data_IF_647762153185
#
_entry.id   IF_647762153185
#
_cell.length_a   1.000
_cell.length_b   1.000
_cell.length_c   1.000
_cell.angle_alpha   90.00
_cell.angle_beta   90.00
_cell.angle_gamma   90.00
#
_symmetry.space_group_name_H-M   'P 1'
#
loop_
_entity.id
_entity.type
_entity.pdbx_description
1 polymer ?
#
# COMPACT_ATOMS: atom_id res chain seq x y z
N UNK A 1 12.54 7.23 -18.68
CA UNK A 1 12.93 5.87 -18.39
C UNK A 1 14.26 5.99 -19.18
N UNK A 2 14.51 6.87 -20.67
CA UNK A 2 15.99 7.11 -21.06
C UNK A 2 16.75 8.03 -20.48
N UNK A 3 16.58 8.15 -18.97
CA UNK A 3 17.22 8.97 -18.19
C UNK A 3 18.53 7.88 -17.08
N UNK A 4 17.25 6.71 -16.71
CA UNK A 4 17.58 6.09 -15.74
C UNK A 4 18.81 5.07 -16.46
N UNK A 5 19.12 5.18 -17.86
CA UNK A 5 19.98 4.16 -18.72
C UNK A 5 21.16 5.15 -18.80
N UNK A 6 21.28 6.37 -18.73
CA UNK A 6 22.04 7.21 -18.55
C UNK A 6 22.62 7.46 -17.37
N UNK A 7 21.64 7.53 -16.42
CA UNK A 7 22.57 8.06 -14.68
C UNK A 7 22.39 7.07 -13.56
N UNK A 8 23.57 6.38 -13.92
CA UNK A 8 24.22 5.05 -12.98
C UNK A 8 23.10 4.67 -12.45
N UNK A 9 22.60 4.08 -13.37
CA UNK A 9 21.58 2.72 -13.01
C UNK A 9 20.50 3.19 -12.17
N UNK A 10 19.91 2.06 -11.37
CA UNK A 10 18.83 2.08 -10.35
C UNK A 10 19.07 2.84 -8.81
N UNK A 11 20.14 2.38 -8.42
CA UNK A 11 20.62 2.71 -7.10
C UNK A 11 20.75 4.10 -6.42
N UNK A 12 20.59 5.20 -7.26
CA UNK A 12 20.00 6.72 -6.43
C UNK A 12 18.53 6.38 -7.10
N UNK A 13 17.58 6.04 -7.58
CA UNK A 13 16.24 5.84 -7.78
C UNK A 13 15.62 5.10 -6.20
N UNK A 14 16.42 3.93 -5.52
CA UNK A 14 16.10 3.29 -4.53
C UNK A 14 16.85 3.91 -3.10
N UNK A 15 17.81 4.75 -3.11
CA UNK A 15 17.98 5.40 -1.95
C UNK A 15 16.79 6.73 -2.11
N UNK A 16 16.52 6.93 -3.28
CA UNK A 16 15.62 8.02 -3.11
C UNK A 16 14.36 7.48 -2.08
N UNK A 17 14.00 6.68 -2.88
CA UNK A 17 12.41 5.93 -2.00
C UNK A 17 12.87 5.54 -0.46
N UNK A 18 13.88 5.14 0.10
CA UNK A 18 14.21 5.05 1.57
C UNK A 18 14.58 6.16 2.10
N UNK A 19 14.62 7.43 1.41
CA UNK A 19 15.38 8.88 2.17
C UNK A 19 14.07 9.92 2.04
N UNK A 20 13.11 9.57 1.33
CA UNK A 20 12.00 10.09 1.29
C UNK A 20 10.56 10.23 1.72
N UNK A 21 10.03 10.72 2.57
CA UNK A 21 8.65 10.38 2.73
C UNK A 21 7.43 10.49 1.88
N UNK A 22 6.69 9.42 1.97
CA UNK A 22 5.37 8.88 0.96
C UNK A 22 4.27 10.33 1.37
N UNK A 23 4.01 10.61 0.58
CA UNK A 23 2.73 12.07 0.54
C UNK A 23 1.91 11.97 1.58
N UNK A 24 1.12 12.67 2.35
CA UNK A 24 -0.06 12.09 3.27
C UNK A 24 -1.41 11.93 1.81
N UNK A 25 -1.98 10.75 2.43
CA UNK A 25 -3.13 10.35 1.78
C UNK A 25 -4.20 11.84 1.70
N UNK A 26 -4.70 11.69 0.26
CA UNK A 26 -5.71 12.89 0.15
C UNK A 26 -4.90 14.23 -0.98
N UNK A 27 -3.64 13.91 -0.81
CA UNK A 27 -2.93 15.09 -1.62
C UNK A 27 -1.95 14.35 -2.76
N UNK A 28 -3.16 14.55 -4.15
CA UNK A 28 -2.78 14.27 -5.55
C UNK A 28 -1.61 15.62 -5.78
N UNK A 29 -0.72 15.32 -6.50
CA UNK A 29 0.54 16.15 -7.38
C UNK A 29 -0.17 17.23 -8.45
N UNK A 30 -0.15 18.26 -8.93
CA UNK A 30 0.10 18.90 -10.45
C UNK A 30 0.32 17.73 -11.20
N UNK A 31 1.66 16.91 -10.64
CA UNK A 31 2.14 16.37 -11.91
C UNK A 31 1.76 15.09 -12.27
N UNK A 32 0.24 14.48 -11.48
CA UNK A 32 -0.28 13.63 -12.22
C UNK A 32 -1.93 14.38 -12.41
N UNK A 33 -2.42 15.31 -12.08
CA UNK A 33 -3.63 15.84 -11.82
C UNK A 33 -3.17 17.21 -13.18
N UNK A 34 -2.23 17.85 -13.61
CA UNK A 34 -1.96 18.28 -14.46
C UNK A 34 -1.36 17.84 -15.51
N UNK A 35 -0.57 17.24 -15.50
CA UNK A 35 0.98 17.06 -16.97
C UNK A 35 1.17 16.08 -16.38
N UNK A 36 0.27 14.53 -16.31
CA UNK A 36 0.18 13.08 -16.75
C UNK A 36 0.71 13.38 -18.16
N UNK A 37 1.92 12.77 -18.54
CA UNK A 37 1.78 12.54 -19.98
C UNK A 37 1.85 13.28 -20.73
N UNK A 38 2.00 14.56 -20.26
CA UNK A 38 2.09 16.26 -20.35
C UNK A 38 0.75 17.12 -20.70
N UNK A 39 -0.38 17.06 -20.14
CA UNK A 39 -1.71 17.18 -20.20
C UNK A 39 -2.83 15.79 -19.89
N UNK A 40 -2.71 15.40 -19.23
CA UNK A 40 -3.65 14.01 -18.72
C UNK A 40 -4.11 14.85 -17.15
N UNK A 41 -5.05 13.67 -16.34
CA UNK A 41 -5.57 14.19 -14.77
C UNK A 41 -5.69 13.10 -14.65
N UNK A 42 -5.34 12.29 -13.67
CA UNK A 42 -5.26 10.77 -13.10
C UNK A 42 -6.43 10.88 -12.18
N UNK A 43 -6.85 11.61 -11.53
CA UNK A 43 -8.08 12.04 -10.65
C UNK A 43 -9.09 11.78 -11.81
N UNK A 44 -9.53 12.54 -12.60
CA UNK A 44 -10.18 12.60 -13.63
C UNK A 44 -10.70 11.37 -14.40
N UNK A 45 -9.34 10.72 -14.60
CA UNK A 45 -9.37 9.54 -14.89
C UNK A 45 -9.89 8.33 -14.66
N UNK A 46 -9.37 8.37 -13.27
CA UNK A 46 -10.02 7.34 -12.64
C UNK A 46 -11.02 7.44 -12.12
N UNK A 47 -12.05 8.72 -12.16
CA UNK A 47 -13.70 8.64 -11.82
C UNK A 47 -13.99 8.01 -13.08
N UNK A 48 -13.66 8.70 -14.27
CA UNK A 48 -14.57 8.10 -15.30
C UNK A 48 -14.40 6.51 -15.72
N UNK A 49 -12.89 5.71 -15.00
CA UNK A 49 -12.54 4.36 -15.36
C UNK A 49 -13.77 3.88 -14.23
N UNK A 50 -13.85 4.17 -13.27
CA UNK A 50 -14.79 3.66 -12.28
C UNK A 50 -16.23 3.62 -12.62
N UNK A 51 -16.60 5.09 -13.23
CA UNK A 51 -18.06 5.00 -13.78
C UNK A 51 -18.65 3.90 -15.35
N UNK A 52 -16.96 3.79 -16.37
CA UNK A 52 -16.79 2.71 -17.38
C UNK A 52 -17.04 1.20 -16.95
N UNK A 53 -16.49 1.28 -15.64
CA UNK A 53 -16.39 -0.56 -15.07
C UNK A 53 -17.42 -0.76 -14.24
N UNK A 54 -18.37 0.58 -14.50
CA UNK A 54 -19.50 0.40 -13.24
C UNK A 54 -19.48 -0.22 -11.70
N UNK A 55 -18.48 0.86 -11.18
CA UNK A 55 -18.10 0.48 -10.09
C UNK A 55 -19.26 1.12 -9.00
N UNK A 56 -19.38 0.86 -7.97
CA UNK A 56 -20.58 0.87 -7.25
C UNK A 56 -20.28 2.17 -6.34
N UNK A 57 -21.80 3.10 -6.17
CA UNK A 57 -21.02 4.35 -5.56
C UNK A 57 -20.40 3.99 -4.09
N UNK A 58 -19.88 5.26 -3.85
CA UNK A 58 -19.27 4.93 -2.47
C UNK A 58 -20.04 4.74 -1.38
N UNK A 59 -21.33 5.14 -1.17
CA UNK A 59 -22.49 5.06 0.13
C UNK A 59 -22.99 3.29 0.05
N UNK A 60 -22.93 2.58 -1.25
CA UNK A 60 -23.47 1.16 -1.60
C UNK A 60 -22.15 0.68 -1.04
N UNK A 61 -20.59 0.59 -1.29
CA UNK A 61 -19.64 0.26 -0.79
C UNK A 61 -19.03 0.19 0.73
N UNK A 62 -19.85 1.34 1.36
CA UNK A 62 -20.04 1.70 2.68
C UNK A 62 -20.46 0.58 3.37
N UNK A 63 -21.83 0.40 2.64
CA UNK A 63 -22.83 -1.06 3.17
C UNK A 63 -22.03 -1.76 3.09
N UNK A 64 -21.79 -2.51 2.11
CA UNK A 64 -21.29 -3.94 1.48
C UNK A 64 -20.10 -3.77 3.18
N UNK A 65 -18.94 -3.04 3.29
CA UNK A 65 -18.28 -3.06 4.73
C UNK A 65 -18.72 -2.70 5.89
N UNK A 66 -20.44 -2.95 5.93
CA UNK A 66 -20.89 -3.01 7.34
C UNK A 66 -21.06 -1.36 7.73
N UNK A 67 -20.48 -0.30 6.80
CA UNK A 67 -20.94 0.91 7.66
C UNK A 67 -22.52 1.51 7.35
N UNK A 68 -23.11 2.38 7.77
CA UNK A 68 -24.59 3.06 8.10
C UNK A 68 -24.49 3.60 6.36
N UNK A 69 -25.87 3.03 5.98
CA UNK A 69 -26.13 3.96 4.57
C UNK A 69 -26.49 5.81 4.81
N UNK A 70 -25.67 6.68 4.34
CA UNK A 70 -25.71 7.90 4.48
C UNK A 70 -26.80 8.56 3.50
N UNK A 71 -28.08 8.92 4.22
CA UNK A 71 -29.31 9.79 3.64
C UNK A 71 -28.49 11.36 3.09
N UNK A 72 -27.48 11.98 3.98
CA UNK A 72 -27.00 13.05 3.57
C UNK A 72 -25.71 13.20 3.66
N UNK A 73 -25.33 14.38 2.87
CA UNK A 73 -23.55 14.42 3.21
C UNK A 73 -23.13 14.66 4.34
N UNK A 74 -23.64 14.77 5.27
CA UNK A 74 -23.04 15.44 6.98
C UNK A 74 -23.41 13.86 7.51
N UNK A 75 -23.99 12.98 6.95
CA UNK A 75 -23.95 11.49 7.84
C UNK A 75 -22.26 11.12 7.19
N UNK A 76 -21.58 11.27 6.38
CA UNK A 76 -20.38 10.70 6.20
C UNK A 76 -19.49 11.48 7.32
N UNK A 77 -19.93 11.92 7.79
CA UNK A 77 -19.02 12.49 9.39
C UNK A 77 -18.34 11.70 10.26
N UNK A 78 -18.99 10.19 10.12
CA UNK A 78 -18.25 9.38 10.66
C UNK A 78 -17.13 8.35 10.29
N UNK A 79 -16.69 9.19 8.73
CA UNK A 79 -15.40 8.08 8.15
C UNK A 79 -14.22 9.67 7.25
N UNK A 80 -15.68 10.50 7.27
CA UNK A 80 -14.70 11.69 6.50
C UNK A 80 -15.28 12.92 7.27
N UNK A 81 -14.14 13.40 8.22
CA UNK A 81 -14.03 14.53 9.70
C UNK A 81 -14.45 15.96 9.25
N UNK A 82 -13.58 16.09 7.79
CA UNK A 82 -13.67 17.36 7.77
C UNK A 82 -14.75 18.08 6.32
N UNK A 83 -15.65 18.86 7.05
CA UNK A 83 -16.82 19.07 6.85
C UNK A 83 -16.50 20.13 5.68
N UNK A 84 -15.30 20.47 5.17
CA UNK A 84 -15.29 21.41 4.12
C UNK A 84 -15.34 20.09 2.61
N UNK A 85 -14.63 19.22 3.50
CA UNK A 85 -14.68 18.02 1.96
C UNK A 85 -16.12 17.43 2.15
N UNK A 86 -17.06 17.27 2.99
CA UNK A 86 -18.17 16.84 2.78
C UNK A 86 -19.39 17.76 2.48
N UNK A 87 -18.76 19.20 2.80
CA UNK A 87 -19.70 20.15 1.92
C UNK A 87 -18.95 20.30 0.45
N UNK A 88 -18.11 19.98 0.11
CA UNK A 88 -17.56 19.62 -1.09
C UNK A 88 -17.86 19.18 -2.16
N UNK A 89 -18.39 17.99 -1.43
CA UNK A 89 -19.00 16.61 -1.79
C UNK A 89 -20.50 16.78 -2.49
N UNK A 90 -21.42 17.81 -1.67
CA UNK A 90 -22.43 18.42 -1.82
C UNK A 90 -22.82 19.15 -3.07
N UNK A 91 -21.90 19.91 -3.28
CA UNK A 91 -21.27 21.06 -4.65
C UNK A 91 -21.22 20.40 -5.53
N UNK A 92 -21.29 18.82 -5.60
CA UNK A 92 -20.58 18.57 -7.16
C UNK A 92 -21.30 17.32 -6.92
N UNK A 93 -21.56 16.11 -6.44
CA UNK A 93 -23.21 15.16 -6.22
C UNK A 93 -24.46 15.65 -6.03
N UNK A 94 -25.58 15.53 -7.06
CA UNK A 94 -26.79 15.80 -6.22
C UNK A 94 -27.09 14.84 -5.11
N UNK A 95 -26.84 13.60 -4.82
CA UNK A 95 -27.46 12.94 -3.82
C UNK A 95 -26.11 11.84 -3.25
N UNK A 96 -25.57 11.62 -1.98
CA UNK A 96 -24.94 10.75 -1.35
C UNK A 96 -24.96 9.20 -2.34
N UNK A 97 -25.50 8.83 -3.01
CA UNK A 97 -25.59 7.69 -3.90
C UNK A 97 -24.66 7.92 -4.91
N UNK A 98 -24.70 8.99 -5.41
CA UNK A 98 -23.67 9.45 -6.48
C UNK A 98 -22.73 9.65 -6.50
N UNK A 99 -21.94 9.38 -5.68
CA UNK A 99 -20.45 10.06 -5.03
C UNK A 99 -19.75 8.47 -5.64
N UNK A 100 -18.99 8.68 -6.64
CA UNK A 100 -18.21 7.76 -7.27
C UNK A 100 -17.66 6.86 -6.43
N UNK A 101 -16.97 6.30 -6.17
CA UNK A 101 -16.25 4.96 -4.85
C UNK A 101 -15.01 5.32 -4.95
N UNK A 102 -14.19 5.52 -5.88
CA UNK A 102 -12.86 6.42 -5.91
C UNK A 102 -12.93 7.70 -4.79
N UNK A 103 -13.87 8.70 -5.12
CA UNK A 103 -13.71 10.25 -4.45
C UNK A 103 -13.70 9.50 -3.25
N UNK A 104 -14.87 9.17 -2.56
CA UNK A 104 -15.40 8.99 -1.41
C UNK A 104 -14.01 8.41 -0.77
N UNK A 105 -14.05 7.03 -0.70
CA UNK A 105 -12.73 6.26 0.02
C UNK A 105 -11.36 7.26 -0.66
N UNK A 106 -10.93 8.04 -1.62
CA UNK A 106 -9.62 9.19 -1.03
C UNK A 106 -10.10 10.24 -0.16
N UNK A 107 -11.03 10.47 0.50
CA UNK A 107 -11.26 11.48 1.30
C UNK A 107 -11.73 11.28 2.78
N UNK A 108 -11.64 9.77 3.15
CA UNK A 108 -11.84 8.98 4.26
C UNK A 108 -10.34 9.06 5.11
N UNK A 109 -10.35 9.60 6.54
CA UNK A 109 -9.71 9.80 7.11
C UNK A 109 -9.11 8.45 7.24
N UNK A 110 -7.75 8.36 7.39
CA UNK A 110 -6.87 7.03 7.80
C UNK A 110 -7.41 6.32 9.07
N UNK A 111 -7.42 5.47 9.18
CA UNK A 111 -7.28 4.39 10.30
C UNK A 111 -6.15 4.27 11.20
N UNK A 112 -6.33 4.16 12.83
CA UNK A 112 -5.15 4.46 13.10
C UNK A 112 -4.14 3.00 12.98
N UNK A 113 -3.01 3.12 12.62
CA UNK A 113 -1.65 2.59 11.97
C UNK A 113 -2.23 3.11 10.80
N UNK A 114 -2.99 2.63 9.97
CA UNK A 114 -2.89 2.66 8.36
C UNK A 114 -2.84 3.91 7.38
N UNK A 115 -2.93 3.46 6.25
CA UNK A 115 -3.04 4.67 5.07
C UNK A 115 -4.07 5.02 4.68
N UNK A 116 -5.11 4.37 5.10
CA UNK A 116 -6.15 4.51 3.81
C UNK A 116 -7.66 4.65 5.02
N UNK A 117 -8.37 5.03 4.27
CA UNK A 117 -9.70 5.15 5.58
C UNK A 117 -10.76 3.46 5.42
N UNK A 118 -10.91 3.51 6.20
CA UNK A 118 -12.18 2.05 7.08
C UNK A 118 -12.96 1.29 5.06
N UNK A 119 -13.65 2.14 4.20
CA UNK A 119 -14.04 1.55 3.45
C UNK A 119 -12.53 1.06 2.56
N UNK A 120 -11.68 1.61 2.32
CA UNK A 120 -10.78 1.00 1.38
C UNK A 120 -10.02 0.16 2.35
N UNK A 121 -9.51 0.10 2.94
CA UNK A 121 -9.36 -0.65 3.94
C UNK A 121 -9.98 -2.07 3.70
N UNK A 122 -11.22 -2.10 4.10
CA UNK A 122 -12.24 -3.44 3.79
C UNK A 122 -11.83 -3.89 2.51
N UNK A 123 -11.80 -3.02 1.73
CA UNK A 123 -12.12 -3.86 0.27
C UNK A 123 -10.69 -4.34 -0.34
N UNK A 124 -9.86 -3.88 0.08
CA UNK A 124 -8.42 -4.12 0.20
C UNK A 124 -8.12 -5.54 0.62
N UNK A 125 -8.34 -5.03 2.15
CA UNK A 125 -8.59 -6.44 3.15
C UNK A 125 -8.98 -7.68 2.81
N UNK A 126 -10.53 -7.79 2.24
CA UNK A 126 -11.12 -8.84 1.57
C UNK A 126 -10.68 -9.00 0.02
N UNK A 127 -9.99 -8.38 -1.10
CA UNK A 127 -9.45 -8.67 -2.09
C UNK A 127 -8.36 -9.89 -1.65
N UNK A 128 -7.01 -9.42 -0.96
CA UNK A 128 -5.58 -9.40 -0.32
C UNK A 128 -6.12 -11.44 0.58
N UNK A 129 -6.83 -11.22 1.50
CA UNK A 129 -7.51 -12.56 1.98
C UNK A 129 -7.93 -13.35 0.76
N UNK A 130 -8.68 -13.15 -0.26
CA UNK A 130 -9.13 -13.92 -1.59
C UNK A 130 -7.71 -14.39 -1.91
N UNK A 131 -7.64 -13.70 -2.06
CA UNK A 131 -5.75 -13.80 -3.09
C UNK A 131 -5.18 -14.99 -2.68
N UNK A 132 -4.65 -14.87 -0.91
CA UNK A 132 -4.16 -15.82 -0.05
C UNK A 132 -4.77 -16.85 0.08
N UNK A 133 -6.00 -16.72 0.63
CA UNK A 133 -6.77 -18.28 0.57
C UNK A 133 -7.23 -19.08 -0.02
N UNK A 134 -7.49 -18.55 -1.76
CA UNK A 134 -7.96 -18.62 -2.80
C UNK A 134 -6.63 -19.47 -3.35
N UNK A 135 -5.26 -19.20 -3.43
CA UNK A 135 -4.29 -19.73 -3.94
C UNK A 135 -3.49 -21.02 -3.62
N UNK A 136 -3.56 -21.66 -3.95
CA UNK A 136 -3.04 -23.24 -3.97
C UNK A 136 -1.94 -23.42 -3.83
N UNK A 137 -0.36 -22.14 -4.48
CA UNK A 137 0.66 -22.26 -4.14
C UNK A 137 0.92 -20.80 -3.42
N UNK A 138 0.31 -20.80 -2.68
CA UNK A 138 -0.06 -19.83 -1.67
C UNK A 138 1.24 -20.18 -0.96
N UNK A 139 2.58 -19.45 -0.40
CA UNK A 139 3.89 -20.05 0.39
C UNK A 139 3.83 -21.11 1.45
N UNK A 140 2.47 -20.61 1.67
CA UNK A 140 2.99 -21.00 4.12
C UNK A 140 1.90 -22.48 3.44
N UNK A 141 1.05 -22.95 2.63
CA UNK A 141 0.11 -23.87 2.19
C UNK A 141 0.80 -25.02 2.53
N UNK A 142 0.58 -26.40 3.54
CA UNK A 142 1.14 -27.40 3.46
C UNK A 142 1.66 -28.40 1.87
N UNK A 143 2.63 -28.74 2.14
CA UNK A 143 3.77 -28.96 0.71
C UNK A 143 3.48 -28.18 -0.36
N UNK A 144 3.33 -27.03 -0.68
CA UNK A 144 4.36 -26.04 -1.36
C UNK A 144 5.95 -25.75 -0.83
N UNK A 145 6.11 -26.06 0.14
CA UNK A 145 7.42 -25.65 0.95
C UNK A 145 7.44 -26.83 2.13
N UNK A 146 8.42 -27.85 2.17
CA UNK A 146 9.25 -28.08 3.62
C UNK A 146 9.14 -27.32 4.73
N UNK A 147 9.04 -27.85 6.03
CA UNK A 147 9.55 -26.86 6.94
C UNK A 147 10.62 -25.95 6.73
N UNK A 148 11.74 -26.09 6.71
CA UNK A 148 13.09 -25.43 6.52
C UNK A 148 13.30 -24.77 5.71
N UNK A 149 12.86 -24.67 4.50
CA UNK A 149 12.47 -24.49 3.16
C UNK A 149 11.34 -22.85 3.80
N UNK A 150 10.69 -23.34 4.27
CA UNK A 150 10.00 -22.29 4.89
C UNK A 150 10.30 -21.36 6.12
N UNK A 151 11.04 -21.94 6.84
CA UNK A 151 12.14 -20.98 7.76
C UNK A 151 13.23 -20.61 7.19
N UNK A 152 13.61 -20.94 5.94
CA UNK A 152 14.31 -19.81 5.36
C UNK A 152 13.67 -18.57 4.49
N UNK A 153 12.47 -18.97 3.55
CA UNK A 153 11.51 -18.01 3.11
C UNK A 153 11.19 -16.70 4.09
N UNK A 154 11.34 -16.96 5.58
CA UNK A 154 10.53 -16.30 6.28
C UNK A 154 12.05 -15.14 6.74
N UNK A 155 13.07 -15.40 6.54
CA UNK A 155 14.26 -14.74 6.36
C UNK A 155 14.51 -13.68 5.37
N UNK A 156 13.47 -13.69 4.55
CA UNK A 156 13.84 -12.77 3.00
C UNK A 156 12.86 -11.22 3.90
N UNK A 157 13.87 -10.18 3.14
CA UNK A 157 13.14 -8.74 3.45
C UNK A 157 13.62 -8.12 2.15
N UNK A 158 12.87 -7.12 1.86
CA UNK A 158 13.04 -5.86 0.90
C UNK A 158 14.59 -5.69 0.75
N UNK A 159 14.94 -5.45 2.14
CA UNK A 159 16.28 -4.63 2.44
C UNK A 159 17.48 -5.64 2.15
N UNK A 160 17.09 -7.06 2.13
CA UNK A 160 17.80 -8.27 1.71
C UNK A 160 18.49 -8.05 0.16
N UNK A 161 17.21 -8.49 -0.67
CA UNK A 161 16.92 -7.96 -1.93
C UNK A 161 17.77 -6.98 -2.90
N UNK A 162 17.80 -5.62 -2.11
CA UNK A 162 18.06 -4.37 -2.90
C UNK A 162 19.78 -4.71 -2.21
N UNK A 163 20.14 -5.54 -1.00
CA UNK A 163 21.33 -5.53 -0.95
C UNK A 163 22.01 -6.67 -1.81
N UNK A 164 21.19 -7.65 -2.03
CA UNK A 164 22.22 -8.80 -3.20
C UNK A 164 22.01 -8.24 -4.56
N UNK A 165 21.15 -7.06 -4.98
CA UNK A 165 20.91 -6.65 -6.40
C UNK A 165 21.57 -5.44 -7.04
N UNK A 166 22.00 -4.31 -5.69
CA UNK A 166 22.43 -3.47 -6.07
C UNK A 166 23.74 -3.29 -5.95
N UNK A 167 24.42 -2.36 -6.94
CA UNK A 167 25.76 -2.55 -7.38
C UNK A 167 26.43 -1.32 -6.04
N UNK A 168 25.83 -0.92 -5.35
CA UNK A 168 26.67 -0.04 -4.50
C UNK A 168 25.82 0.52 -2.82
N UNK A 169 25.12 -0.63 -2.46
CA UNK A 169 24.42 -0.71 -1.19
C UNK A 169 25.16 -1.37 -0.08
N UNK A 170 25.96 -0.75 0.57
CA UNK A 170 26.24 -1.31 1.93
C UNK A 170 25.66 -1.37 3.19
N UNK A 171 24.65 -0.33 3.17
CA UNK A 171 24.03 0.41 4.39
C UNK A 171 22.76 0.82 3.46
N UNK A 172 21.92 0.25 4.39
CA UNK A 172 20.02 0.14 4.34
C UNK A 172 19.43 0.50 5.22
N UNK A 173 18.25 1.03 4.87
CA UNK A 173 17.23 1.22 5.96
C UNK A 173 16.52 -0.11 6.71
N UNK A 174 16.85 -0.36 8.04
CA UNK A 174 16.23 -1.70 8.62
C UNK A 174 15.55 -0.89 9.83
N UNK A 175 13.98 -0.24 9.54
CA UNK A 175 13.28 0.03 10.53
C UNK A 175 12.43 -1.26 10.74
N UNK A 176 12.26 -1.40 12.12
CA UNK A 176 11.32 -2.77 12.82
C UNK A 176 9.89 -2.17 12.61
N UNK A 177 8.77 -2.63 11.88
CA UNK A 177 7.68 -2.48 12.38
C UNK A 177 7.24 -3.67 12.58
N UNK A 178 7.11 -3.09 14.06
CA UNK A 178 6.55 -4.26 15.21
C UNK A 178 4.61 -4.33 15.17
N UNK A 179 4.64 -5.44 14.02
CA UNK A 179 3.12 -5.49 13.82
C UNK A 179 2.61 -6.47 14.97
N UNK A 180 1.71 -6.36 15.83
CA UNK A 180 1.77 -7.22 17.19
C UNK A 180 -0.44 -7.32 16.88
N UNK A 181 -0.62 -9.04 16.49
CA UNK A 181 -2.09 -9.09 16.26
C UNK A 181 -2.32 -9.45 18.04
N UNK A 182 -1.39 -9.57 18.69
CA UNK A 182 -1.35 -9.67 20.40
C UNK A 182 -0.15 -9.87 21.33
N UNK A 183 -0.04 -9.82 22.51
CA UNK A 183 0.99 -9.51 23.04
C UNK A 183 1.82 -10.68 22.90
N UNK A 184 1.52 -12.09 22.48
CA UNK A 184 2.24 -13.42 21.93
C UNK A 184 2.40 -13.72 20.22
N UNK A 185 1.94 -12.70 19.81
CA UNK A 185 2.04 -12.93 18.13
C UNK A 185 2.57 -11.39 17.56
N UNK A 186 3.81 -11.44 17.45
CA UNK A 186 4.50 -9.85 17.20
C UNK A 186 5.06 -10.24 15.67
N UNK A 187 4.73 -10.05 14.89
CA UNK A 187 5.10 -9.91 13.30
C UNK A 187 6.21 -8.82 13.23
N UNK A 188 7.22 -8.78 12.80
CA UNK A 188 8.63 -7.67 12.68
C UNK A 188 8.64 -7.70 11.25
N UNK A 189 8.32 -6.75 10.63
CA UNK A 189 8.31 -6.35 8.75
C UNK A 189 9.76 -5.53 8.82
N UNK A 190 10.78 -6.02 8.39
CA UNK A 190 11.86 -5.43 8.00
C UNK A 190 11.90 -4.81 6.29
N UNK A 191 11.38 -3.43 6.76
CA UNK A 191 10.75 -2.36 5.24
C UNK A 191 11.89 -1.60 4.74
N UNK A 192 12.48 -2.15 3.91
CA UNK A 192 13.81 -1.09 3.07
C UNK A 192 13.06 0.03 3.01
N UNK A 193 11.59 0.54 3.34
CA UNK A 193 11.05 1.98 2.77
C UNK A 193 10.36 2.82 4.14
N UNK A 194 10.55 2.00 5.21
CA UNK A 194 10.17 3.04 6.31
C UNK A 194 11.14 3.79 6.46
N UNK A 195 10.96 5.20 6.71
CA UNK A 195 11.94 6.26 6.88
C UNK A 195 13.07 6.09 7.62
N UNK A 196 13.84 5.74 7.80
CA UNK A 196 14.80 5.44 8.76
C UNK A 196 15.24 6.30 9.75
N UNK A 197 15.38 5.33 10.77
CA UNK A 197 16.15 6.26 12.46
C UNK A 197 17.48 6.46 11.92
N UNK A 198 17.66 7.28 12.68
CA UNK A 198 19.25 7.73 13.06
C UNK A 198 19.99 6.83 12.01
N UNK A 199 20.40 5.84 12.03
CA UNK A 199 20.99 4.59 11.63
C UNK A 199 20.83 4.05 10.68
N UNK A 200 21.46 3.71 9.33
CA UNK A 200 21.44 2.69 8.82
C UNK A 200 22.04 0.95 9.04
N UNK A 201 21.76 0.44 8.59
CA UNK A 201 22.27 -1.09 9.14
C UNK A 201 23.29 -1.74 7.74
N UNK A 202 24.66 -2.05 8.11
CA UNK A 202 25.31 -2.60 7.02
C UNK A 202 24.77 -4.07 6.45
N UNK A 203 24.31 -3.93 4.79
CA UNK A 203 24.08 -5.71 4.86
C UNK A 203 24.81 -6.74 4.96
N UNK A 204 25.61 -7.10 5.52
CA UNK A 204 26.65 -7.91 5.75
C UNK A 204 25.91 -8.57 7.04
N UNK A 205 24.87 -7.21 8.35
CA UNK A 205 24.00 -8.11 9.09
C UNK A 205 22.95 -8.50 8.70
N UNK A 206 22.28 -8.55 7.69
CA UNK A 206 21.04 -8.79 7.27
C UNK A 206 20.83 -10.40 6.87
N UNK A 207 19.72 -11.02 7.76
CA UNK A 207 19.75 -12.38 7.52
C UNK A 207 19.64 -12.80 5.84
N UNK A 208 20.54 -13.66 5.80
CA UNK A 208 20.57 -14.64 4.35
C UNK A 208 19.51 -16.20 4.25
N UNK A 209 19.05 -16.37 3.03
CA UNK A 209 18.48 -17.07 2.98
C UNK A 209 19.55 -18.26 2.17
N UNK A 210 18.97 -19.49 3.25
CA UNK A 210 20.18 -20.76 3.12
C UNK A 210 19.31 -21.52 1.85
N UNK A 211 19.75 -21.08 1.11
CA UNK A 211 19.40 -21.75 -0.47
C UNK A 211 20.15 -23.40 -0.36
N UNK A 212 20.54 -24.00 0.46
CA UNK A 212 21.04 -25.53 0.64
C UNK A 212 19.77 -26.03 1.19
N UNK A 213 18.62 -25.59 1.89
CA UNK A 213 17.25 -26.30 1.97
C UNK A 213 16.81 -26.79 0.82
N UNK A 214 17.27 -25.97 -0.93
CA UNK A 214 16.61 -26.75 -1.93
C UNK A 214 17.59 -27.87 -2.55
N UNK A 215 18.52 -28.44 -1.99
CA UNK A 215 19.37 -28.99 -2.64
C UNK A 215 18.44 -30.74 -2.78
N UNK A 216 18.04 -30.81 -3.94
CA UNK A 216 17.61 -32.33 -4.27
C UNK A 216 18.45 -33.46 -3.61
N UNK A 217 17.71 -34.59 -2.72
CA UNK A 217 18.55 -35.23 -2.30
C UNK A 217 19.12 -36.81 -3.31
#
# INVERSE_FOLDING_TARGET
>A
MQNALSSRGIDPILRGFMSTPVKRPHRMTPAITEKMFGSTDLGSLNIQRGRDHAIPSYNTMRTFCGLPRAASFEDFSDMILDKNLRTGLGKHYNTTDDVDFYVGSMLEDPVVGGLVGTTLSCVIGEQFKRLRDGDRFYYENPGVFTPAQLTEIRKSSLSRVICDNGDHFDLISQDYCQYCISHLYCFSIQDAFLLPGPQLTPCSQLPQVDLSKWKLQ
#
